data_IF_066210868852
#
_entry.id   IF_066210868852
#
_cell.length_a   1.000
_cell.length_b   1.000
_cell.length_c   1.000
_cell.angle_alpha   90.00
_cell.angle_beta   90.00
_cell.angle_gamma   90.00
#
_symmetry.space_group_name_H-M   'P 1'
#
loop_
_entity.id
_entity.type
_entity.pdbx_description
1 polymer ?
#
# COMPACT_ATOMS: atom_id res chain seq x y z
N UNK A 1 22.39 -9.72 3.52
CA UNK A 1 22.79 -8.49 3.74
C UNK A 1 23.66 -7.50 3.69
N UNK A 2 23.70 -6.18 3.43
CA UNK A 2 25.12 -5.31 3.14
C UNK A 2 24.80 -4.47 4.58
N UNK A 3 25.27 -3.36 4.94
CA UNK A 3 25.30 -2.94 5.80
C UNK A 3 24.06 -1.33 5.71
N UNK A 4 24.35 -1.02 4.65
CA UNK A 4 22.96 -0.15 4.65
C UNK A 4 21.54 -0.81 5.09
N UNK A 5 21.21 -2.30 4.02
CA UNK A 5 20.07 -2.88 4.53
C UNK A 5 19.96 -3.47 5.98
N UNK A 6 21.10 -3.92 6.87
CA UNK A 6 21.00 -3.95 8.00
C UNK A 6 20.59 -2.78 8.82
N UNK A 7 21.43 -1.05 8.82
CA UNK A 7 21.10 -0.07 9.35
C UNK A 7 19.10 -0.07 9.26
N UNK A 8 19.09 0.13 7.91
CA UNK A 8 17.62 0.26 7.75
C UNK A 8 16.52 -0.79 8.50
N UNK A 9 16.93 -2.11 8.07
CA UNK A 9 16.03 -3.38 9.19
C UNK A 9 16.02 -2.96 10.65
N UNK A 10 17.73 -2.24 11.36
CA UNK A 10 17.13 -2.09 12.46
C UNK A 10 16.54 -1.27 12.93
N UNK A 11 16.33 -0.13 12.24
CA UNK A 11 15.70 1.18 12.45
C UNK A 11 14.46 0.47 11.88
N UNK A 12 13.86 -0.02 11.46
CA UNK A 12 12.40 -0.70 10.81
C UNK A 12 11.93 -1.66 12.08
N UNK A 13 13.06 -2.45 12.38
CA UNK A 13 12.33 -3.46 13.71
C UNK A 13 12.12 -2.91 15.10
N UNK A 14 12.95 -1.88 15.35
CA UNK A 14 13.29 -1.54 16.09
C UNK A 14 12.26 0.31 17.12
N UNK A 15 11.85 0.82 15.85
CA UNK A 15 10.65 1.80 16.01
C UNK A 15 9.18 0.89 16.08
N UNK A 16 9.31 2.08 17.60
CA UNK A 16 8.05 1.94 18.28
C UNK A 16 6.50 2.17 17.26
N UNK A 17 5.66 1.42 16.87
CA UNK A 17 4.20 1.94 16.23
C UNK A 17 3.55 3.08 16.72
N UNK A 18 3.61 3.72 15.94
CA UNK A 18 2.79 5.18 16.90
C UNK A 18 1.68 5.35 15.85
N UNK A 19 0.71 6.30 16.63
CA UNK A 19 -0.34 7.19 15.86
C UNK A 19 0.34 8.40 15.39
N UNK A 20 -0.11 8.92 14.26
CA UNK A 20 -0.25 10.18 14.14
C UNK A 20 -1.95 10.84 13.25
N UNK A 21 -1.95 12.07 14.24
CA UNK A 21 -3.41 13.06 13.37
C UNK A 21 -2.93 13.48 12.21
N UNK A 22 -2.33 13.84 11.68
CA UNK A 22 -2.04 14.49 10.18
C UNK A 22 -3.32 14.25 8.99
N UNK A 23 -3.20 12.82 8.95
CA UNK A 23 -4.29 12.58 7.91
C UNK A 23 -5.60 12.91 8.27
N UNK A 24 -5.72 12.79 9.75
CA UNK A 24 -7.20 12.84 10.15
C UNK A 24 -7.54 14.81 10.15
N UNK A 25 -6.33 15.20 10.23
CA UNK A 25 -6.48 16.79 10.68
C UNK A 25 -6.60 17.31 9.47
N UNK A 26 -6.05 16.86 8.32
CA UNK A 26 -6.51 17.48 6.71
C UNK A 26 -7.31 17.17 6.42
N UNK A 27 -7.57 15.75 6.30
CA UNK A 27 -9.45 15.60 5.71
C UNK A 27 -10.14 16.35 6.55
N UNK A 28 -10.25 16.44 8.28
CA UNK A 28 -11.42 17.19 8.77
C UNK A 28 -11.31 18.80 8.37
N UNK A 29 -10.10 19.01 7.72
CA UNK A 29 -10.21 20.51 6.97
C UNK A 29 -10.78 20.74 5.79
N UNK A 30 -10.79 19.52 5.10
CA UNK A 30 -11.08 19.77 3.65
C UNK A 30 -12.63 19.52 3.56
N UNK A 31 -13.27 18.43 4.49
CA UNK A 31 -14.31 18.70 4.77
C UNK A 31 -15.11 19.39 4.95
N UNK A 32 -14.57 20.34 6.05
CA UNK A 32 -15.50 21.70 6.37
C UNK A 32 -15.98 22.83 5.09
N UNK A 33 -15.42 22.58 4.06
CA UNK A 33 -16.04 23.03 2.31
C UNK A 33 -17.16 22.55 2.54
N UNK A 34 -18.70 23.26 2.91
CA UNK A 34 -19.93 22.83 1.97
C UNK A 34 -19.74 23.05 0.91
N UNK A 35 -19.22 22.85 0.45
CA UNK A 35 -18.91 23.40 -1.43
C UNK A 35 -19.19 22.12 -1.62
N UNK A 36 -18.15 20.87 -0.70
CA UNK A 36 -18.25 19.53 -1.33
C UNK A 36 -19.19 18.90 -1.40
N UNK A 37 -20.55 19.30 -0.54
CA UNK A 37 -21.93 18.84 -0.90
C UNK A 37 -22.19 18.77 -2.09
N UNK A 38 -22.33 19.56 -3.04
CA UNK A 38 -22.74 19.62 -4.07
C UNK A 38 -22.05 19.49 -5.49
N UNK A 39 -21.04 18.74 -4.76
CA UNK A 39 -20.29 17.40 -6.09
C UNK A 39 -20.40 15.63 -5.82
N UNK A 40 -20.31 15.34 -6.60
CA UNK A 40 -20.74 13.57 -6.83
C UNK A 40 -19.82 12.94 -5.82
N UNK A 41 -19.98 12.23 -5.05
CA UNK A 41 -18.88 11.16 -3.90
C UNK A 41 -18.06 10.98 -4.54
N UNK A 42 -18.10 10.42 -5.94
CA UNK A 42 -16.17 10.47 -6.37
C UNK A 42 -15.56 11.44 -6.72
N UNK A 43 -15.83 12.18 -6.71
CA UNK A 43 -15.26 13.75 -7.32
C UNK A 43 -14.76 14.17 -5.64
N UNK A 44 -15.63 14.00 -4.51
CA UNK A 44 -15.49 14.54 -3.46
C UNK A 44 -14.37 13.65 -2.80
N UNK A 45 -14.38 12.17 -3.11
CA UNK A 45 -13.25 11.77 -2.57
C UNK A 45 -11.92 11.64 -3.19
N UNK A 46 -12.09 12.08 -4.33
CA UNK A 46 -10.90 12.12 -5.10
C UNK A 46 -10.06 13.58 -4.93
N UNK A 47 -11.08 14.49 -4.93
CA UNK A 47 -10.25 15.82 -4.32
C UNK A 47 -10.39 15.69 -2.90
N UNK A 48 -10.58 15.45 -1.93
CA UNK A 48 -10.15 14.75 -0.65
C UNK A 48 -8.35 13.84 -0.70
N UNK A 49 -8.55 13.39 -1.31
CA UNK A 49 -7.46 12.73 -2.05
C UNK A 49 -6.18 13.15 -2.55
N UNK A 50 -6.49 13.95 -3.76
CA UNK A 50 -5.65 15.10 -3.75
C UNK A 50 -5.34 15.63 -2.85
N UNK A 51 -5.84 16.70 -1.88
CA UNK A 51 -5.62 17.12 -1.45
C UNK A 51 -4.81 16.87 0.36
N UNK A 52 -4.72 15.26 0.44
CA UNK A 52 -3.95 14.42 1.33
C UNK A 52 -2.58 14.76 0.32
N UNK A 53 -2.08 14.61 -0.86
CA UNK A 53 -1.11 13.73 -1.73
C UNK A 53 -0.64 15.06 -1.82
N UNK A 54 -1.05 16.26 -1.87
CA UNK A 54 -0.61 17.88 -1.74
C UNK A 54 -0.54 18.31 -0.42
N UNK A 55 -0.38 17.96 0.61
CA UNK A 55 0.00 18.36 2.19
C UNK A 55 0.38 17.48 3.05
N UNK A 56 0.35 16.33 2.83
CA UNK A 56 0.47 15.35 3.69
C UNK A 56 2.43 15.30 3.78
N UNK A 57 2.85 15.37 4.99
CA UNK A 57 4.83 14.88 5.14
C UNK A 57 5.33 14.46 3.71
N UNK A 58 5.87 14.19 3.51
CA UNK A 58 6.66 13.56 2.56
C UNK A 58 8.62 13.20 3.28
N UNK A 59 8.66 12.29 3.59
CA UNK A 59 9.62 11.63 4.42
C UNK A 59 10.73 10.72 3.26
N UNK A 60 12.06 11.40 3.83
CA UNK A 60 13.02 10.18 2.65
C UNK A 60 13.98 9.86 3.98
N UNK A 61 14.40 9.02 4.20
CA UNK A 61 15.01 8.03 5.45
C UNK A 61 16.60 8.67 5.20
N UNK A 62 17.77 9.02 5.78
CA UNK A 62 19.18 8.44 5.53
C UNK A 62 19.57 7.65 4.32
N UNK A 63 19.03 6.22 4.43
CA UNK A 63 19.68 5.43 3.90
C UNK A 63 18.96 4.70 2.81
N UNK A 64 17.73 5.36 2.61
CA UNK A 64 16.44 4.79 1.50
C UNK A 64 17.35 4.66 0.30
N UNK A 65 16.97 3.94 -0.56
CA UNK A 65 16.91 3.81 -1.78
C UNK A 65 15.64 3.35 -2.62
N UNK A 66 14.67 3.35 -2.17
CA UNK A 66 12.73 2.99 -2.18
C UNK A 66 12.20 4.23 -0.85
N UNK A 67 11.64 4.90 -1.70
CA UNK A 67 11.00 6.53 -0.85
C UNK A 67 9.32 6.13 -0.88
N UNK A 68 8.91 6.68 0.01
CA UNK A 68 7.86 6.69 0.47
C UNK A 68 7.28 6.25 1.60
N UNK A 69 6.42 7.21 2.62
CA UNK A 69 6.18 6.35 4.02
C UNK A 69 4.61 7.21 3.68
N UNK A 70 3.89 6.04 4.55
CA UNK A 70 2.07 6.13 4.74
C UNK A 70 1.78 7.41 5.91
N UNK A 71 2.43 7.29 6.88
CA UNK A 71 2.45 8.54 7.60
C UNK A 71 3.77 9.02 7.54
N UNK A 72 4.25 10.39 8.36
CA UNK A 72 5.33 11.25 8.33
C UNK A 72 7.05 10.34 8.57
N UNK A 73 6.78 9.16 9.13
CA UNK A 73 7.85 8.27 9.22
C UNK A 73 7.15 7.24 9.30
N UNK A 74 8.58 5.90 9.18
CA UNK A 74 8.71 4.53 9.37
C UNK A 74 7.52 4.01 10.88
N UNK A 75 6.63 3.20 10.60
CA UNK A 75 5.47 2.98 11.46
C UNK A 75 4.57 3.95 12.25
N UNK A 76 4.89 5.14 11.62
CA UNK A 76 3.47 6.29 12.29
C UNK A 76 2.74 6.10 11.19
N UNK A 77 1.89 5.54 11.66
CA UNK A 77 0.74 5.41 10.66
C UNK A 77 -0.33 6.28 11.49
N UNK A 78 -1.47 6.61 10.25
CA UNK A 78 -2.37 7.72 10.22
C UNK A 78 -3.82 7.07 10.81
N UNK A 79 -4.71 7.34 10.91
CA UNK A 79 -6.12 7.04 11.17
C UNK A 79 -7.04 7.52 10.51
N UNK A 80 -8.54 6.87 10.22
CA UNK A 80 -9.39 6.71 8.89
C UNK A 80 -10.60 7.21 10.03
N UNK A 81 -10.73 8.39 10.10
CA UNK A 81 -12.01 8.62 11.19
C UNK A 81 -13.56 8.68 9.46
N UNK A 82 -13.07 8.93 8.71
CA UNK A 82 -14.57 8.93 7.87
C UNK A 82 -15.06 7.59 7.62
N UNK A 83 -13.96 6.34 7.98
CA UNK A 83 -14.42 5.05 8.69
C UNK A 83 -14.91 4.64 9.89
N UNK A 84 -14.30 4.93 10.63
CA UNK A 84 -14.25 4.49 12.16
C UNK A 84 -13.30 5.67 12.83
N UNK A 85 -14.28 6.64 13.50
CA UNK A 85 -13.83 8.09 14.47
C UNK A 85 -13.38 6.97 16.17
N UNK A 86 -12.14 6.92 16.36
CA UNK A 86 -11.68 6.98 17.70
C UNK A 86 -12.01 7.69 18.86
N UNK A 87 -12.23 6.83 19.60
CA UNK A 87 -12.63 8.30 20.72
C UNK A 87 -11.26 8.51 21.76
N UNK A 88 -11.48 9.37 22.62
CA UNK A 88 -9.95 8.97 23.61
C UNK A 88 -9.94 8.01 24.13
N UNK A 89 -10.83 7.65 24.66
CA UNK A 89 -10.57 6.34 25.55
C UNK A 89 -9.80 5.34 24.96
N UNK A 90 -10.34 5.34 23.46
CA UNK A 90 -9.49 3.94 22.47
C UNK A 90 -8.66 4.58 22.31
N UNK A 91 -8.18 6.00 22.21
CA UNK A 91 -6.52 5.91 21.82
C UNK A 91 -6.06 6.29 23.16
N UNK A 92 -6.16 5.82 24.27
CA UNK A 92 -5.51 5.78 25.45
C UNK A 92 -4.98 3.87 25.55
N UNK A 93 -6.55 3.42 25.59
CA UNK A 93 -6.29 1.74 25.42
C UNK A 93 -5.17 1.82 24.53
N UNK A 94 -5.13 2.08 23.19
CA UNK A 94 -4.23 1.79 22.13
C UNK A 94 -2.93 2.23 22.34
N UNK A 95 -2.74 2.89 23.08
CA UNK A 95 -1.21 3.56 24.03
C UNK A 95 -0.68 2.89 24.89
N UNK A 96 -1.76 2.03 25.55
CA UNK A 96 -1.42 1.28 27.05
C UNK A 96 -1.49 -0.03 27.00
N UNK A 97 -2.20 -0.76 25.49
CA UNK A 97 -2.72 -1.89 25.66
C UNK A 97 -1.20 -2.56 25.64
N UNK A 98 -1.25 -4.71 26.03
CA UNK A 98 -0.19 -5.19 25.98
C UNK A 98 0.81 -5.54 24.69
N UNK A 99 -0.64 -5.80 23.73
CA UNK A 99 -0.07 -6.03 22.52
C UNK A 99 -0.79 -5.67 21.65
N UNK A 100 -0.11 -5.56 20.51
CA UNK A 100 0.19 -4.38 19.04
C UNK A 100 -0.23 -2.84 19.72
N UNK A 101 0.31 -2.33 21.11
CA UNK A 101 0.14 -1.31 20.92
C UNK A 101 0.31 0.13 20.17
N UNK A 102 -0.01 0.75 20.04
CA UNK A 102 0.33 2.36 19.23
C UNK A 102 1.07 3.23 19.91
N UNK A 103 1.97 3.77 20.03
CA UNK A 103 1.87 5.08 21.03
C UNK A 103 0.93 6.64 20.33
N UNK A 104 0.66 6.81 21.29
CA UNK A 104 -0.03 8.28 21.12
C UNK A 104 0.31 9.41 22.19
N UNK A 105 0.56 10.35 21.52
CA UNK A 105 1.08 11.27 21.48
C UNK A 105 0.14 12.60 21.96
N UNK A 106 0.55 13.70 22.89
CA UNK A 106 -0.39 14.35 23.75
C UNK A 106 -1.18 15.07 22.27
N UNK A 107 -0.60 15.70 21.53
CA UNK A 107 -0.79 16.01 20.05
C UNK A 107 -1.88 15.38 19.47
N UNK A 108 -1.82 14.48 19.49
CA UNK A 108 -2.58 13.62 18.28
C UNK A 108 -4.01 12.91 19.58
N UNK A 109 -3.93 12.90 20.40
CA UNK A 109 -5.02 13.11 21.41
C UNK A 109 -5.87 14.57 21.47
N UNK A 110 -5.18 15.52 21.40
CA UNK A 110 -5.68 16.97 21.85
C UNK A 110 -6.33 17.27 20.53
N UNK A 111 -6.16 17.21 18.99
CA UNK A 111 -6.23 16.88 17.91
C UNK A 111 -7.25 15.92 17.96
N UNK A 112 -7.49 15.03 18.77
CA UNK A 112 -8.98 14.31 18.33
C UNK A 112 -9.94 14.63 19.57
N UNK A 113 -9.83 15.44 20.18
CA UNK A 113 -10.54 15.80 21.55
C UNK A 113 -11.29 16.70 20.45
N UNK A 114 -10.47 18.17 20.34
CA UNK A 114 -10.93 19.20 19.89
C UNK A 114 -11.29 19.21 18.53
N UNK A 115 -10.55 18.85 17.23
CA UNK A 115 -11.18 18.94 15.97
C UNK A 115 -12.17 17.70 15.50
N UNK A 116 -11.65 16.41 15.35
CA UNK A 116 -11.90 15.08 14.52
C UNK A 116 -13.09 14.18 15.40
N UNK A 117 -12.96 14.39 16.53
CA UNK A 117 -14.00 13.60 17.04
C UNK A 117 -15.43 14.53 16.80
N UNK A 118 -15.30 16.22 17.42
CA UNK A 118 -16.53 17.07 17.04
C UNK A 118 -16.69 16.79 15.44
N UNK A 119 -16.23 16.95 14.35
CA UNK A 119 -16.72 16.77 13.45
C UNK A 119 -16.94 15.48 12.58
N UNK A 120 -16.62 14.77 12.87
CA UNK A 120 -16.47 13.06 12.03
C UNK A 120 -17.86 12.59 13.37
N UNK A 121 -18.18 12.61 14.44
CA UNK A 121 -19.22 12.18 15.04
C UNK A 121 -20.53 12.28 14.12
N UNK A 122 -21.52 11.25 13.87
CA UNK A 122 -22.55 11.35 13.13
C UNK A 122 -22.30 10.71 11.46
N UNK A 123 -20.87 10.83 11.06
CA UNK A 123 -20.73 10.92 9.30
C UNK A 123 -19.58 9.83 9.53
N UNK A 124 -19.33 9.06 10.67
CA UNK A 124 -18.60 7.92 9.79
C UNK A 124 -19.38 6.80 9.28
N UNK A 125 -18.37 5.68 8.42
CA UNK A 125 -19.10 4.45 7.98
C UNK A 125 -19.34 3.51 8.75
N UNK A 126 -19.02 3.16 10.18
CA UNK A 126 -19.10 2.57 10.84
C UNK A 126 -20.69 2.90 11.20
N UNK A 127 -20.95 4.56 12.20
CA UNK A 127 -22.02 4.44 12.36
C UNK A 127 -23.35 4.59 11.78
N UNK A 128 -22.70 4.50 10.06
CA UNK A 128 -24.43 4.16 9.24
C UNK A 128 -24.36 2.62 8.47
N UNK A 129 -23.50 1.99 8.96
CA UNK A 129 -23.54 0.58 8.98
C UNK A 129 -24.50 0.21 10.08
N UNK A 130 -23.82 0.73 11.46
CA UNK A 130 -24.53 0.58 12.97
C UNK A 130 -26.03 0.46 13.38
N UNK A 131 -26.06 2.18 12.53
CA UNK A 131 -27.60 2.28 12.14
C UNK A 131 -28.83 1.48 11.26
N UNK A 132 -28.37 0.84 9.96
CA UNK A 132 -28.76 0.20 9.28
C UNK A 132 -29.45 -1.31 9.97
N UNK A 133 -28.48 -2.07 10.88
CA UNK A 133 -28.55 -3.19 11.28
C UNK A 133 -30.10 -3.44 12.24
N UNK A 134 -30.54 -4.38 11.97
CA UNK A 134 -31.63 -5.44 12.56
C UNK A 134 -31.27 -5.83 14.31
N UNK A 135 -32.10 -5.77 15.19
CA UNK A 135 -31.79 -6.22 16.50
C UNK A 135 -31.15 -7.52 15.81
N UNK A 136 -31.81 -8.57 15.92
CA UNK A 136 -31.06 -9.93 15.20
C UNK A 136 -30.23 -9.60 14.60
N UNK A 137 -29.36 -8.96 14.24
CA UNK A 137 -28.21 -8.53 13.70
C UNK A 137 -27.21 -8.59 14.70
N UNK A 138 -27.48 -7.29 15.75
CA UNK A 138 -27.05 -7.18 17.06
C UNK A 138 -26.78 -8.34 17.92
N UNK A 139 -27.57 -8.96 17.98
CA UNK A 139 -27.85 -9.63 18.82
C UNK A 139 -26.41 -11.36 18.77
N UNK A 140 -26.89 -11.73 17.07
CA UNK A 140 -25.74 -12.58 16.34
C UNK A 140 -24.59 -11.84 16.67
N UNK A 141 -24.01 -10.53 16.27
CA UNK A 141 -22.82 -10.31 16.54
C UNK A 141 -22.22 -10.46 18.21
N UNK A 142 -22.95 -9.55 18.70
CA UNK A 142 -22.78 -9.55 20.35
C UNK A 142 -22.75 -10.91 20.59
N UNK A 143 -23.51 -12.22 20.18
CA UNK A 143 -23.31 -13.50 20.86
C UNK A 143 -21.54 -13.80 20.18
N UNK A 144 -21.38 -13.18 18.98
CA UNK A 144 -19.78 -13.73 18.56
C UNK A 144 -20.15 -14.96 17.54
N UNK A 145 -21.53 -15.00 17.14
CA UNK A 145 -21.50 -15.94 16.12
C UNK A 145 -20.63 -15.51 14.24
N UNK A 146 -20.76 -14.01 14.72
CA UNK A 146 -20.10 -13.41 13.11
C UNK A 146 -19.45 -11.85 13.30
N UNK A 147 -18.72 -11.99 12.69
CA UNK A 147 -17.91 -10.33 12.62
C UNK A 147 -17.86 -9.62 11.01
N UNK A 148 -18.34 -8.39 11.77
CA UNK A 148 -18.11 -7.55 10.37
C UNK A 148 -17.17 -6.70 10.24
N UNK A 149 -16.63 -6.98 9.22
CA UNK A 149 -14.96 -6.93 8.00
C UNK A 149 -14.87 -5.00 7.99
N UNK A 150 -16.34 -4.28 7.69
CA UNK A 150 -16.07 -3.16 7.06
C UNK A 150 -16.63 -2.01 8.32
N UNK A 151 -17.00 -2.43 9.53
CA UNK A 151 -17.06 -1.46 10.99
C UNK A 151 -16.04 -0.19 10.80
N UNK A 152 -14.44 -1.21 10.73
CA UNK A 152 -13.19 -0.38 11.12
C UNK A 152 -12.55 -0.06 9.52
N UNK A 153 -12.46 -0.92 8.60
CA UNK A 153 -11.76 -1.09 7.37
C UNK A 153 -12.74 -0.46 6.21
N UNK A 154 -12.07 -0.31 4.97
CA UNK A 154 -12.75 -0.09 3.60
C UNK A 154 -12.40 -1.75 3.17
N UNK A 155 -13.62 -2.20 2.41
CA UNK A 155 -13.15 -3.47 1.91
C UNK A 155 -11.78 -4.25 1.36
N UNK A 156 -10.85 -4.00 0.17
CA UNK A 156 -10.27 -3.69 0.12
C UNK A 156 -9.89 -5.05 -0.62
N UNK A 157 -8.96 -5.86 0.11
CA UNK A 157 -8.68 -7.54 -0.29
C UNK A 157 -8.64 -7.44 -2.22
N UNK A 158 -7.43 -6.49 -2.44
CA UNK A 158 -7.08 -6.61 -4.04
C UNK A 158 -5.74 -6.70 -3.92
N UNK A 159 -5.24 -6.88 -5.49
CA UNK A 159 -4.07 -7.24 -5.84
C UNK A 159 -3.81 -6.08 -7.27
N UNK A 160 -2.55 -5.39 -7.37
CA UNK A 160 -2.20 -4.62 -8.47
C UNK A 160 -2.08 -5.47 -9.55
N UNK A 161 -2.29 -5.08 -10.44
CA UNK A 161 -2.14 -5.73 -12.05
C UNK A 161 -0.99 -5.22 -12.93
N UNK A 162 -0.74 -5.69 -13.66
CA UNK A 162 0.76 -5.11 -14.49
C UNK A 162 0.35 -3.58 -15.26
N UNK A 163 -0.94 -3.04 -14.83
CA UNK A 163 -1.06 -1.84 -15.96
C UNK A 163 0.09 -0.59 -15.64
N UNK A 164 0.02 -0.72 -14.00
CA UNK A 164 0.69 0.56 -13.89
C UNK A 164 2.93 0.79 -14.58
N UNK A 165 2.84 -0.80 -14.74
CA UNK A 165 4.76 -0.78 -15.21
C UNK A 165 4.78 -0.66 -16.92
N UNK A 166 3.13 -0.94 -17.57
CA UNK A 166 3.06 -0.82 -19.01
C UNK A 166 2.63 0.54 -19.40
N UNK A 167 1.97 1.39 -18.68
CA UNK A 167 1.11 2.50 -19.28
C UNK A 167 1.41 3.60 -18.13
N UNK A 168 2.13 3.53 -16.95
CA UNK A 168 1.91 4.42 -15.91
C UNK A 168 1.06 5.25 -15.53
N UNK A 169 1.00 6.55 -15.00
CA UNK A 169 -1.03 7.53 -15.15
C UNK A 169 -1.10 7.77 -15.61
N UNK A 170 -0.11 8.44 -16.76
CA UNK A 170 -0.22 9.04 -18.14
C UNK A 170 -0.86 8.54 -19.39
N UNK A 171 -0.28 7.35 -19.24
CA UNK A 171 -1.48 6.46 -19.81
C UNK A 171 -2.81 5.99 -20.01
N UNK A 172 -2.81 5.83 -18.23
CA UNK A 172 -4.26 5.52 -17.57
C UNK A 172 -5.47 7.05 -18.02
N UNK A 173 -4.93 8.16 -17.31
CA UNK A 173 -5.26 9.10 -17.80
C UNK A 173 -5.94 9.27 -19.59
N UNK A 174 -4.84 9.14 -20.46
CA UNK A 174 -5.07 9.38 -22.06
C UNK A 174 -6.52 7.99 -22.21
N UNK A 175 -6.43 6.58 -21.53
CA UNK A 175 -7.58 6.13 -21.70
C UNK A 175 -8.71 6.29 -20.72
N UNK A 176 -9.08 7.13 -19.57
CA UNK A 176 -9.85 8.27 -19.02
C UNK A 176 -10.37 9.02 -20.07
N UNK A 177 -9.61 9.78 -20.50
CA UNK A 177 -9.91 10.70 -21.26
C UNK A 177 -10.54 10.59 -22.68
N UNK A 178 -9.93 9.41 -23.31
CA UNK A 178 -10.92 8.21 -24.44
C UNK A 178 -12.38 8.11 -23.98
N UNK A 179 -12.56 7.29 -22.84
CA UNK A 179 -13.68 6.90 -22.02
C UNK A 179 -14.58 8.09 -21.79
N UNK A 180 -14.44 9.38 -21.61
CA UNK A 180 -15.01 10.56 -21.44
C UNK A 180 -15.10 10.78 -22.64
N UNK A 181 -14.71 10.96 -24.00
CA UNK A 181 -15.33 11.61 -25.23
C UNK A 181 -16.26 10.53 -25.69
N UNK A 182 -16.30 9.26 -25.49
CA UNK A 182 -16.91 7.77 -25.75
C UNK A 182 -17.97 8.23 -25.58
N UNK A 183 -19.30 8.94 -24.23
CA UNK A 183 -19.86 8.62 -23.39
C UNK A 183 -21.18 9.24 -24.09
N UNK A 184 -21.99 8.74 -24.19
CA UNK A 184 -23.26 8.52 -24.95
C UNK A 184 -24.93 9.44 -23.92
N UNK A 185 -24.37 10.74 -23.72
CA UNK A 185 -24.99 11.21 -22.88
C UNK A 185 -26.97 11.36 -23.21
N UNK A 186 -27.13 11.18 -24.77
CA UNK A 186 -28.82 11.00 -25.55
C UNK A 186 -29.03 9.95 -24.82
N UNK A 187 -28.22 8.57 -25.13
CA UNK A 187 -29.05 6.90 -24.77
C UNK A 187 -28.82 6.58 -23.74
N UNK A 188 -27.67 6.56 -22.81
CA UNK A 188 -26.61 5.99 -21.64
C UNK A 188 -27.69 6.80 -20.30
N UNK A 189 -28.57 6.31 -19.45
CA UNK A 189 -28.73 6.82 -18.93
C UNK A 189 -27.86 6.80 -17.42
N UNK A 190 -26.20 6.14 -17.42
CA UNK A 190 -25.84 6.49 -16.80
C UNK A 190 -24.80 7.65 -17.02
N UNK A 191 -24.40 8.37 -17.89
CA UNK A 191 -23.16 8.60 -18.69
C UNK A 191 -23.26 9.56 -17.70
N UNK A 192 -23.92 10.46 -17.36
CA UNK A 192 -23.41 11.55 -16.27
C UNK A 192 -22.97 10.50 -15.03
N UNK A 193 -22.99 9.47 -14.35
CA UNK A 193 -22.07 9.03 -13.32
C UNK A 193 -21.25 8.55 -13.70
N UNK A 194 -20.90 7.87 -14.95
CA UNK A 194 -19.78 7.51 -15.56
C UNK A 194 -18.84 8.78 -15.60
N UNK A 195 -19.43 9.60 -16.40
CA UNK A 195 -18.39 10.75 -16.23
C UNK A 195 -17.76 11.73 -14.95
N UNK A 196 -18.78 11.27 -13.55
CA UNK A 196 -18.25 11.60 -12.77
C UNK A 196 -17.00 10.43 -12.25
N UNK A 197 -17.29 9.11 -12.34
CA UNK A 197 -16.08 8.64 -11.85
C UNK A 197 -15.02 8.84 -12.87
N UNK A 198 -15.16 8.63 -14.50
CA UNK A 198 -14.10 9.12 -14.98
C UNK A 198 -13.30 10.20 -14.11
N UNK A 199 -14.14 11.13 -14.67
CA UNK A 199 -13.32 12.54 -13.58
C UNK A 199 -12.67 12.34 -12.12
N UNK A 200 -13.19 11.78 -11.64
CA UNK A 200 -12.65 11.24 -10.10
C UNK A 200 -11.23 10.48 -10.16
N UNK A 201 -10.99 9.54 -11.04
CA UNK A 201 -10.20 8.90 -11.72
C UNK A 201 -8.82 9.68 -12.07
N UNK A 202 -9.32 10.56 -12.81
CA UNK A 202 -8.69 11.51 -13.53
C UNK A 202 -7.50 12.57 -12.51
N UNK A 203 -8.39 12.87 -11.84
CA UNK A 203 -7.97 13.64 -10.56
C UNK A 203 -7.15 12.80 -9.17
N UNK A 204 -7.56 11.09 -9.45
CA UNK A 204 -6.56 10.71 -8.24
C UNK A 204 -5.25 10.28 -8.68
N UNK A 205 -5.25 10.19 -10.42
CA UNK A 205 -3.78 9.84 -11.19
C UNK A 205 -2.81 11.14 -10.69
N UNK A 206 -3.75 12.10 -11.44
CA UNK A 206 -2.74 13.83 -10.51
C UNK A 206 -2.51 13.42 -9.68
N UNK A 207 -3.19 13.07 -8.16
CA UNK A 207 -2.91 13.22 -7.38
C UNK A 207 -1.61 12.48 -6.59
N UNK A 208 -1.70 11.33 -7.47
CA UNK A 208 -0.44 10.51 -7.49
C UNK A 208 0.94 10.94 -7.91
N UNK A 209 0.94 11.67 -9.03
CA UNK A 209 1.66 12.03 -9.78
C UNK A 209 2.18 13.52 -8.95
N UNK A 210 1.75 14.41 -8.44
CA UNK A 210 1.90 15.29 -7.34
C UNK A 210 2.92 14.77 -6.25
N UNK A 211 2.27 13.92 -6.10
CA UNK A 211 2.67 12.94 -4.40
C UNK A 211 4.34 12.58 -5.00
N UNK A 212 4.69 11.87 -6.00
CA UNK A 212 5.56 11.72 -6.10
C UNK A 212 6.41 13.14 -6.93
N UNK A 213 6.08 13.45 -7.39
CA UNK A 213 6.88 14.73 -7.75
C UNK A 213 7.47 15.81 -6.23
N UNK A 214 6.38 15.60 -5.64
CA UNK A 214 7.30 16.44 -3.89
C UNK A 214 8.30 15.53 -3.17
N UNK A 215 8.03 13.81 -3.94
CA UNK A 215 9.32 13.81 -2.92
C UNK A 215 10.44 13.63 -3.92
N UNK A 216 10.27 14.26 -5.70
CA UNK A 216 11.41 14.46 -6.38
C UNK A 216 12.11 15.85 -5.78
N UNK A 217 11.41 16.43 -5.73
CA UNK A 217 11.70 18.23 -4.98
C UNK A 217 12.04 17.99 -3.90
N UNK A 218 11.75 17.12 -2.53
CA UNK A 218 12.47 16.70 -1.38
C UNK A 218 13.93 16.62 -1.74
N UNK A 219 14.03 15.17 -2.84
CA UNK A 219 15.23 14.78 -2.70
C UNK A 219 16.12 15.60 -3.44
N UNK A 220 15.69 16.41 -4.20
CA UNK A 220 16.87 17.11 -5.09
C UNK A 220 17.01 18.63 -4.01
N UNK A 221 16.18 18.66 -3.28
CA UNK A 221 16.90 19.90 -2.05
C UNK A 221 17.88 19.24 -0.81
N UNK A 222 17.46 17.95 -0.63
CA UNK A 222 18.75 17.11 0.20
C UNK A 222 19.78 16.75 -0.24
N UNK A 223 19.87 16.56 -1.55
CA UNK A 223 21.24 16.64 -2.54
C UNK A 223 22.20 17.83 -2.47
N UNK A 224 21.48 18.82 -2.76
CA UNK A 224 22.07 20.25 -2.86
C UNK A 224 22.94 20.33 -1.19
N UNK A 225 22.28 19.89 -0.07
CA UNK A 225 22.56 20.25 1.25
C UNK A 225 23.45 18.88 1.58
N UNK A 226 23.27 18.04 0.96
CA UNK A 226 24.06 16.85 1.46
C UNK A 226 25.91 16.66 1.24
N UNK A 227 26.77 16.49 2.20
CA UNK A 227 27.94 16.47 2.15
C UNK A 227 28.85 15.21 1.86
N UNK A 228 28.24 14.07 1.95
CA UNK A 228 28.27 12.89 1.38
C UNK A 228 28.25 12.58 -0.19
N UNK A 229 29.46 12.86 -1.47
CA UNK A 229 29.29 12.98 -2.58
C UNK A 229 28.17 11.53 -3.17
N UNK A 230 28.04 10.18 -2.11
CA UNK A 230 28.18 8.70 -2.69
C UNK A 230 26.50 9.10 -2.37
N UNK A 231 25.77 9.75 -1.19
CA UNK A 231 25.15 10.17 -0.30
C UNK A 231 23.97 10.87 -1.61
N UNK A 232 24.68 12.12 -2.06
CA UNK A 232 23.97 13.03 -2.77
C UNK A 232 23.98 12.56 -4.38
N UNK A 233 24.48 11.64 -5.06
CA UNK A 233 24.06 11.37 -6.03
C UNK A 233 23.40 10.18 -6.28
N UNK A 234 22.84 9.44 -4.96
CA UNK A 234 21.68 8.52 -4.38
C UNK A 234 20.67 9.56 -4.51
N UNK A 235 20.55 10.37 -3.51
CA UNK A 235 19.49 11.47 -3.87
C UNK A 235 19.52 12.22 -5.33
N UNK A 236 19.97 12.30 -6.02
CA UNK A 236 19.92 13.14 -7.60
C UNK A 236 19.18 11.73 -8.42
N UNK A 237 19.60 10.28 -7.88
CA UNK A 237 18.70 9.41 -8.70
C UNK A 237 17.95 9.54 -8.50
N UNK A 238 17.11 9.24 -6.74
CA UNK A 238 15.95 9.68 -6.53
C UNK A 238 15.29 10.25 -6.62
N UNK A 239 16.28 11.64 -6.86
CA UNK A 239 14.88 13.01 -7.73
C UNK A 239 14.36 12.53 -9.09
N UNK A 240 15.57 12.33 -10.25
CA UNK A 240 15.17 11.49 -11.16
C UNK A 240 13.85 10.52 -11.42
N UNK A 241 14.22 9.79 -10.54
CA UNK A 241 13.27 8.56 -10.95
C UNK A 241 11.96 8.61 -10.05
N UNK A 242 11.64 9.68 -9.03
CA UNK A 242 10.29 10.30 -8.55
C UNK A 242 9.80 11.20 -9.48
N UNK A 243 10.70 12.05 -10.26
CA UNK A 243 10.14 12.94 -11.40
C UNK A 243 9.33 11.92 -12.58
N UNK A 244 9.87 10.70 -12.86
CA UNK A 244 9.44 9.98 -13.97
C UNK A 244 8.49 9.12 -13.26
N UNK A 245 8.38 8.01 -11.97
CA UNK A 245 7.43 7.29 -12.50
C UNK A 245 6.61 7.82 -10.64
N UNK A 246 5.06 7.75 -10.63
CA UNK A 246 4.62 6.82 -11.57
C UNK A 246 4.00 7.40 -12.77
N UNK A 247 4.45 8.50 -13.19
CA UNK A 247 3.82 9.49 -13.85
C UNK A 247 3.81 8.16 -15.53
N UNK A 248 5.01 8.29 -16.10
CA UNK A 248 5.23 7.20 -16.33
C UNK A 248 6.07 5.92 -16.50
N UNK A 249 5.79 4.64 -17.20
CA UNK A 249 6.31 3.59 -17.09
C UNK A 249 7.80 3.25 -16.87
N UNK A 250 7.80 2.79 -16.08
CA UNK A 250 9.15 2.29 -15.31
C UNK A 250 10.55 2.11 -16.79
N UNK A 251 11.75 2.42 -16.39
CA UNK A 251 12.24 2.50 -17.55
C UNK A 251 13.55 0.88 -17.27
N UNK A 252 13.11 0.71 -15.57
CA UNK A 252 14.54 -0.48 -15.30
C UNK A 252 13.66 -0.94 -13.89
N UNK A 253 14.10 -1.63 -13.64
CA UNK A 253 13.94 -2.51 -12.46
C UNK A 253 13.84 -1.70 -10.80
N UNK A 254 14.66 -0.74 -10.96
CA UNK A 254 14.48 0.48 -9.40
C UNK A 254 13.04 1.30 -9.84
N UNK A 255 13.21 1.91 -10.83
CA UNK A 255 12.20 2.73 -11.21
C UNK A 255 10.46 1.94 -11.62
N UNK A 256 10.81 0.45 -11.54
CA UNK A 256 9.71 -0.71 -11.58
C UNK A 256 9.03 -0.65 -9.59
N UNK A 257 10.10 -0.75 -9.00
CA UNK A 257 9.95 -0.74 -7.53
C UNK A 257 9.42 0.24 -7.14
N UNK A 258 9.35 1.41 -7.41
CA UNK A 258 9.26 2.79 -6.96
C UNK A 258 8.27 3.07 -7.69
N UNK A 259 7.35 2.34 -8.74
CA UNK A 259 6.33 3.17 -9.10
C UNK A 259 5.12 2.28 -8.58
N UNK A 260 5.46 1.17 -8.08
CA UNK A 260 4.36 0.11 -7.25
C UNK A 260 4.75 0.75 -6.03
N UNK A 261 5.49 1.09 -5.58
CA UNK A 261 5.28 1.26 -3.57
C UNK A 261 4.66 2.74 -3.54
N UNK A 262 4.90 3.93 -4.93
CA UNK A 262 4.18 4.91 -4.77
C UNK A 262 2.49 4.73 -4.65
N UNK A 263 2.47 3.92 -5.59
CA UNK A 263 0.69 3.69 -6.23
C UNK A 263 0.38 2.84 -4.47
N UNK A 264 1.21 1.84 -4.36
CA UNK A 264 0.58 1.12 -2.84
C UNK A 264 0.61 1.84 -2.14
N UNK A 265 1.37 3.09 -1.68
CA UNK A 265 1.43 4.17 -0.54
C UNK A 265 0.22 4.59 -1.01
N UNK A 266 -0.27 5.48 -2.07
CA UNK A 266 -1.28 6.02 -2.12
C UNK A 266 -2.93 5.42 -2.41
N UNK A 267 -2.85 4.23 -2.98
CA UNK A 267 -4.59 3.38 -2.52
C UNK A 267 -4.14 3.29 -0.67
N UNK A 268 -3.37 2.64 0.26
CA UNK A 268 -3.51 2.71 1.31
C UNK A 268 -3.85 4.41 2.33
N UNK A 269 -2.92 4.80 1.84
CA UNK A 269 -3.68 6.68 1.89
C UNK A 269 -5.21 6.78 1.82
N UNK A 270 -5.35 6.51 0.81
CA UNK A 270 -7.12 7.07 -0.10
C UNK A 270 -7.66 6.60 1.18
N UNK A 271 -7.86 4.84 1.44
CA UNK A 271 -8.31 4.39 2.47
C UNK A 271 -8.11 3.39 3.43
N UNK A 272 -8.32 3.05 4.63
CA UNK A 272 -7.88 1.86 5.07
C UNK A 272 -8.74 0.19 4.39
N UNK A 273 -8.05 0.46 4.20
CA UNK A 273 -8.18 -0.98 2.84
C UNK A 273 -7.70 -2.17 3.75
N UNK A 274 -8.78 -3.48 3.50
CA UNK A 274 -7.96 -4.41 4.18
C UNK A 274 -6.85 -5.15 3.37
N UNK A 275 -6.06 -5.79 4.29
CA UNK A 275 -5.04 -6.15 3.44
C UNK A 275 -4.12 -5.56 2.39
N UNK A 276 -3.77 -4.19 3.12
CA UNK A 276 -3.12 -3.09 2.59
C UNK A 276 -3.92 -3.37 0.58
N UNK A 277 -2.69 -3.41 -0.18
CA UNK A 277 -2.92 -3.31 -1.77
C UNK A 277 -1.61 -4.90 -1.50
N UNK A 278 -1.90 -5.62 -2.62
CA UNK A 278 -1.03 -6.77 -2.81
C UNK A 278 -0.47 -6.82 -4.47
N UNK A 279 1.48 -6.76 -3.71
CA UNK A 279 1.85 -7.00 -5.13
C UNK A 279 1.42 -7.39 -6.40
N UNK A 280 0.59 -8.80 -6.08
CA UNK A 280 0.40 -9.83 -6.64
C UNK A 280 1.63 -10.63 -7.03
N UNK A 281 1.72 -10.84 -8.64
CA UNK A 281 2.87 -11.85 -9.09
C UNK A 281 3.98 -10.77 -9.39
N UNK A 282 4.69 -10.42 -8.38
CA UNK A 282 5.83 -9.30 -8.77
C UNK A 282 6.87 -9.75 -9.30
N UNK A 283 7.23 -11.50 -8.86
CA UNK A 283 7.93 -11.57 -9.83
C UNK A 283 7.90 -11.43 -11.13
N UNK A 284 6.72 -12.28 -11.72
CA UNK A 284 6.21 -11.81 -13.44
C UNK A 284 6.13 -10.66 -13.52
N UNK A 285 5.95 -9.47 -12.95
CA UNK A 285 6.31 -7.78 -12.98
C UNK A 285 7.37 -7.70 -13.50
N UNK A 286 8.07 -7.57 -12.44
CA UNK A 286 9.77 -7.17 -12.74
C UNK A 286 10.68 -8.06 -13.57
N UNK A 287 10.43 -9.04 -13.64
CA UNK A 287 11.38 -10.37 -14.73
C UNK A 287 11.60 -9.28 -15.83
N UNK A 288 10.82 -8.16 -16.62
CA UNK A 288 11.73 -8.08 -18.21
C UNK A 288 12.93 -7.00 -17.60
N UNK A 289 12.48 -6.11 -16.58
CA UNK A 289 13.35 -5.32 -16.02
C UNK A 289 14.41 -5.50 -15.34
N UNK A 290 14.25 -6.79 -14.63
CA UNK A 290 15.62 -7.40 -14.39
C UNK A 290 16.43 -7.60 -15.16
N UNK A 291 15.74 -9.21 -16.32
CA UNK A 291 16.54 -9.18 -17.17
C UNK A 291 17.61 -8.38 -18.03
N UNK A 292 16.47 -7.17 -18.87
CA UNK A 292 16.85 -6.02 -19.81
C UNK A 292 18.17 -5.68 -18.84
N UNK A 293 18.24 -5.28 -17.35
CA UNK A 293 19.60 -3.93 -16.54
C UNK A 293 20.62 -4.80 -16.71
N UNK A 294 20.01 -6.68 -15.86
CA UNK A 294 21.97 -7.36 -15.83
C UNK A 294 22.23 -7.16 -18.00
N UNK A 295 21.35 -7.48 -18.34
CA UNK A 295 22.10 -7.62 -19.77
C UNK A 295 22.55 -6.27 -20.40
N UNK A 296 22.34 -4.57 -19.70
CA UNK A 296 22.97 -3.90 -19.88
C UNK A 296 24.30 -3.76 -18.95
N UNK A 297 24.25 -4.05 -18.07
CA UNK A 297 25.08 -4.06 -16.66
C UNK A 297 24.96 -2.88 -15.82
N UNK A 298 23.99 -2.34 -15.89
CA UNK A 298 23.13 -1.46 -15.18
C UNK A 298 22.97 -2.12 -14.22
N UNK A 299 22.99 -3.56 -13.84
CA UNK A 299 21.70 -4.22 -12.51
C UNK A 299 23.23 -4.99 -12.01
N UNK A 300 23.21 -5.51 -10.90
CA UNK A 300 23.41 -6.69 -10.82
C UNK A 300 23.02 -7.30 -9.98
N UNK A 301 22.83 -8.88 -9.40
CA UNK A 301 22.16 -9.54 -9.11
C UNK A 301 22.07 -9.05 -7.70
N UNK A 302 23.50 -8.51 -7.25
CA UNK A 302 23.35 -8.01 -5.40
C UNK A 302 22.79 -6.72 -5.32
N UNK A 303 23.19 -5.87 -6.26
CA UNK A 303 22.30 -4.48 -6.20
C UNK A 303 20.68 -4.58 -6.60
N UNK A 304 20.11 -5.88 -7.28
CA UNK A 304 18.45 -6.57 -7.31
C UNK A 304 18.56 -6.69 -5.76
N UNK A 305 19.23 -7.51 -5.31
CA UNK A 305 18.74 -8.01 -4.02
C UNK A 305 19.13 -7.12 -2.70
N UNK A 306 19.95 -5.78 -3.13
CA UNK A 306 19.84 -4.78 -2.01
C UNK A 306 18.03 -3.98 -2.32
N UNK A 307 17.84 -3.84 -3.48
CA UNK A 307 16.43 -2.76 -3.61
C UNK A 307 15.73 -3.58 -3.44
N UNK A 308 15.73 -4.99 -3.20
CA UNK A 308 14.09 -5.53 -2.57
C UNK A 308 14.50 -5.88 -1.14
N UNK A 309 15.65 -6.04 -0.56
CA UNK A 309 15.47 -5.73 0.62
C UNK A 309 14.90 -4.42 1.29
N UNK A 310 15.69 -3.46 0.63
CA UNK A 310 15.41 -1.68 0.75
C UNK A 310 13.15 -2.15 0.93
N UNK A 311 12.66 -2.60 -0.55
CA UNK A 311 11.83 -3.07 -0.72
C UNK A 311 10.81 -3.32 0.74
N UNK A 312 11.58 -4.72 0.94
CA UNK A 312 11.02 -5.73 2.23
C UNK A 312 10.43 -4.31 3.34
N UNK A 313 11.58 -3.48 3.60
CA UNK A 313 11.56 -2.80 4.68
C UNK A 313 10.91 -1.74 4.86
N UNK A 314 10.16 -1.51 3.24
CA UNK A 314 9.11 -0.47 3.08
C UNK A 314 7.68 -1.19 3.76
N UNK A 315 7.76 -1.97 3.24
CA UNK A 315 6.07 -2.85 3.63
C UNK A 315 6.36 -3.05 5.60
N UNK A 316 7.79 -3.41 5.99
CA UNK A 316 7.51 -3.48 7.64
C UNK A 316 7.41 -2.06 8.01
N UNK A 317 7.71 -1.21 7.47
CA UNK A 317 7.49 0.11 8.13
C UNK A 317 6.30 0.97 7.88
N UNK A 318 5.35 -0.64 7.27
CA UNK A 318 3.52 -0.14 7.50
C UNK A 318 2.74 -1.11 8.29
N UNK A 319 2.68 -0.95 9.61
CA UNK A 319 1.54 -1.57 10.16
C UNK A 319 0.41 -1.52 10.02
N UNK A 320 -0.49 -2.17 10.16
CA UNK A 320 -1.86 -2.16 9.44
C UNK A 320 -2.38 -0.91 10.42
N UNK A 321 -3.38 -0.31 10.06
CA UNK A 321 -3.83 0.79 11.00
C UNK A 321 -4.66 0.29 12.25
N UNK A 322 -4.33 0.91 13.05
CA UNK A 322 -4.99 1.06 14.89
C UNK A 322 -6.34 0.30 14.71
N UNK A 323 -6.67 -1.20 14.88
CA UNK A 323 -7.82 -1.64 15.54
C UNK A 323 -8.57 -1.66 17.32
N UNK A 324 -9.55 -2.03 17.32
CA UNK A 324 -10.10 -1.59 18.58
C UNK A 324 -11.71 -2.35 18.56
N UNK A 325 -11.82 -3.07 19.65
CA UNK A 325 -13.46 -4.12 20.08
C UNK A 325 -12.82 -5.08 18.60
N UNK A 326 -14.33 -5.61 18.27
CA UNK A 326 -14.16 -7.10 17.86
C UNK A 326 -13.07 -6.94 16.94
N UNK A 327 -12.94 -6.23 15.97
CA UNK A 327 -12.17 -5.86 14.71
C UNK A 327 -10.45 -6.28 15.22
N UNK A 328 -10.09 -5.81 16.86
CA UNK A 328 -8.66 -6.31 17.12
C UNK A 328 -8.61 -7.49 17.54
N UNK A 329 -10.27 -8.08 18.24
CA UNK A 329 -9.96 -9.99 18.27
C UNK A 329 -10.00 -10.60 16.98
N UNK A 330 -10.24 -10.33 16.14
CA UNK A 330 -10.62 -11.14 15.14
C UNK A 330 -9.14 -11.11 14.40
N UNK A 331 -7.96 -9.73 14.49
CA UNK A 331 -7.11 -9.09 13.60
C UNK A 331 -6.26 -8.55 14.49
N UNK A 332 -5.72 -8.72 15.51
CA UNK A 332 -4.99 -8.19 16.10
C UNK A 332 -3.77 -8.48 15.92
N UNK A 333 -2.79 -7.52 15.29
CA UNK A 333 -1.73 -8.09 14.51
C UNK A 333 -1.48 -6.71 13.87
N UNK A 334 0.31 -6.27 13.42
CA UNK A 334 0.54 -5.08 13.24
C UNK A 334 0.55 -5.62 11.49
N UNK A 335 0.73 -6.47 11.22
CA UNK A 335 0.78 -7.43 9.67
C UNK A 335 -1.10 -6.77 8.92
N UNK A 336 -0.62 -6.19 7.82
CA UNK A 336 -1.16 -5.25 7.01
C UNK A 336 -1.25 -6.07 5.68
N UNK A 337 -0.92 -8.00 5.52
CA UNK A 337 -0.92 -8.91 4.98
C UNK A 337 -0.98 -8.58 3.42
N UNK A 338 -0.03 -7.66 3.03
CA UNK A 338 0.18 -7.37 1.67
C UNK A 338 1.04 -8.91 1.34
N UNK A 339 0.28 -9.00 0.37
CA UNK A 339 1.08 -10.46 -0.15
C UNK A 339 1.79 -10.72 -1.97
N UNK A 340 2.81 -11.40 -1.55
CA UNK A 340 3.55 -11.66 -2.97
C UNK A 340 3.54 -12.96 -2.97
N UNK A 341 3.14 -13.15 -4.51
CA UNK A 341 2.71 -14.42 -5.23
C UNK A 341 3.59 -14.82 -6.16
N UNK A 342 4.52 -15.68 -5.63
CA UNK A 342 5.81 -15.97 -6.63
C UNK A 342 5.58 -17.68 -7.32
N UNK A 343 6.25 -17.37 -8.60
CA UNK A 343 6.33 -19.19 -9.33
C UNK A 343 4.77 -19.03 -10.06
N UNK A 344 3.90 -20.21 -10.03
CA UNK A 344 2.57 -20.64 -10.39
C UNK A 344 2.86 -20.95 -12.47
N UNK A 345 1.29 -19.96 -12.66
CA UNK A 345 1.80 -20.68 -14.22
C UNK A 345 1.62 -19.38 -15.49
N UNK A 346 2.17 -18.98 -16.38
CA UNK A 346 1.89 -17.86 -17.39
C UNK A 346 0.38 -17.82 -17.70
N UNK A 347 0.61 -16.79 -18.56
CA UNK A 347 -1.20 -16.74 -19.12
C UNK A 347 -1.18 -17.54 -19.97
N UNK A 348 0.17 -18.55 -20.93
CA UNK A 348 -0.52 -18.92 -21.76
C UNK A 348 -0.73 -20.29 -20.97
N UNK A 349 -0.41 -20.45 -19.65
CA UNK A 349 -0.60 -21.78 -18.57
C UNK A 349 0.70 -22.53 -18.48
N UNK A 350 1.79 -21.92 -19.02
CA UNK A 350 3.04 -22.56 -18.99
C UNK A 350 3.67 -22.33 -17.50
N UNK A 351 4.90 -23.00 -17.41
CA UNK A 351 6.00 -22.53 -15.97
C UNK A 351 6.13 -20.92 -15.86
N UNK A 352 5.64 -20.57 -14.94
CA UNK A 352 5.72 -19.30 -14.29
C UNK A 352 7.19 -18.88 -13.51
N UNK A 353 7.71 -20.19 -13.33
CA UNK A 353 9.02 -19.48 -11.94
C UNK A 353 9.73 -19.05 -13.09
N UNK A 354 10.45 -17.93 -12.08
CA UNK A 354 11.94 -17.38 -12.89
C UNK A 354 13.07 -17.49 -11.78
N UNK A 355 14.03 -16.66 -12.20
CA UNK A 355 15.51 -16.33 -11.99
C UNK A 355 14.76 -15.45 -10.19
N UNK A 356 13.83 -14.59 -10.81
CA UNK A 356 13.25 -13.63 -9.42
C UNK A 356 12.27 -14.72 -8.54
N UNK A 357 11.97 -15.54 -8.83
CA UNK A 357 11.41 -15.91 -7.79
C UNK A 357 12.25 -17.05 -6.74
N UNK A 358 12.93 -17.21 -7.32
CA UNK A 358 14.50 -17.65 -6.20
C UNK A 358 15.29 -16.52 -5.39
N UNK A 359 15.62 -15.33 -6.11
CA UNK A 359 16.12 -14.27 -5.24
C UNK A 359 15.47 -13.61 -4.48
N UNK A 360 14.09 -13.49 -4.61
CA UNK A 360 12.51 -13.16 -3.68
C UNK A 360 12.53 -13.89 -2.67
N UNK A 361 12.95 -15.43 -2.41
CA UNK A 361 13.11 -16.56 -1.45
C UNK A 361 13.99 -16.34 -0.66
N UNK A 362 15.61 -15.91 -1.41
CA UNK A 362 16.56 -15.72 -0.75
C UNK A 362 16.67 -14.14 0.33
N UNK A 363 15.58 -13.35 -0.41
CA UNK A 363 15.48 -12.28 0.28
C UNK A 363 14.33 -12.49 1.64
N UNK A 364 13.90 -13.22 1.10
CA UNK A 364 12.43 -13.44 2.24
C UNK A 364 13.46 -14.35 3.51
N UNK A 365 13.84 -15.31 3.02
CA UNK A 365 15.10 -15.75 4.00
C UNK A 365 15.79 -14.88 5.40
N UNK A 366 16.93 -14.03 4.39
CA UNK A 366 17.64 -13.36 4.85
C UNK A 366 17.11 -12.13 6.10
N UNK A 367 15.90 -11.68 5.26
CA UNK A 367 15.14 -10.50 5.92
C UNK A 367 14.55 -10.80 7.37
N UNK A 368 13.96 -11.81 7.89
CA UNK A 368 13.22 -12.31 8.50
C UNK A 368 12.05 -11.01 8.97
N UNK A 369 11.60 -10.60 8.22
CA UNK A 369 10.60 -9.75 8.62
C UNK A 369 9.27 -10.31 8.51
N UNK A 370 8.69 -9.85 9.09
CA UNK A 370 6.74 -10.55 9.35
C UNK A 370 6.07 -9.54 8.11
N UNK A 371 6.28 -8.80 7.35
CA UNK A 371 6.15 -8.10 5.80
C UNK A 371 7.47 -7.72 5.11
N UNK A 372 6.42 -8.00 3.73
CA UNK A 372 5.50 -8.27 3.29
C UNK A 372 5.25 -10.23 3.42
N UNK A 373 4.06 -10.04 2.95
CA UNK A 373 4.02 -12.07 3.03
C UNK A 373 4.42 -12.36 1.42
N UNK A 374 5.06 -13.30 1.65
CA UNK A 374 5.36 -14.03 0.58
C UNK A 374 4.24 -15.37 0.32
N UNK A 375 3.96 -15.75 -0.88
CA UNK A 375 3.66 -17.50 -0.75
C UNK A 375 4.39 -17.74 -2.19
N UNK A 376 4.06 -19.31 -2.50
CA UNK A 376 4.51 -19.80 -3.92
C UNK A 376 3.25 -20.46 -3.91
N UNK A 377 2.82 -20.19 -5.52
CA UNK A 377 2.30 -20.73 -6.31
C UNK A 377 2.41 -22.28 -7.03
N UNK A 378 2.03 -23.29 -7.01
CA UNK A 378 2.55 -24.85 -7.32
C UNK A 378 1.60 -25.30 -8.33
N UNK A 379 2.21 -25.87 -9.31
CA UNK A 379 1.45 -26.46 -10.65
C UNK A 379 2.27 -28.09 -10.85
N UNK A 380 1.33 -28.41 -11.14
CA UNK A 380 2.28 -29.87 -11.73
C UNK A 380 3.40 -29.12 -12.82
N UNK A 381 3.25 -28.33 -13.71
CA UNK A 381 4.29 -27.89 -14.65
C UNK A 381 5.39 -27.25 -13.82
N UNK A 382 5.03 -26.47 -12.79
CA UNK A 382 6.29 -26.21 -12.09
C UNK A 382 7.31 -27.15 -11.58
N UNK A 383 9.26 -26.60 -11.73
CA UNK A 383 9.72 -27.54 -11.52
C UNK A 383 10.46 -28.06 -10.18
N UNK A 384 10.46 -28.80 -9.83
CA UNK A 384 10.91 -29.26 -8.27
C UNK A 384 11.93 -28.66 -7.54
N UNK A 385 12.89 -27.83 -7.86
CA UNK A 385 13.76 -26.86 -7.48
C UNK A 385 13.12 -25.33 -6.79
N UNK A 386 11.78 -25.22 -7.48
CA UNK A 386 11.17 -24.02 -6.45
C UNK A 386 10.46 -24.83 -5.39
N UNK A 387 9.87 -26.00 -5.05
CA UNK A 387 9.45 -26.75 -3.94
C UNK A 387 10.54 -26.44 -3.03
N UNK A 388 11.46 -27.42 -3.48
CA UNK A 388 12.60 -27.96 -2.48
C UNK A 388 13.17 -26.30 -2.04
N UNK A 389 13.14 -25.26 -2.70
CA UNK A 389 13.87 -24.05 -2.12
C UNK A 389 13.02 -23.15 -1.35
N UNK A 390 11.18 -23.34 -1.12
CA UNK A 390 10.63 -22.69 -0.71
C UNK A 390 10.53 -23.78 0.85
N UNK A 391 10.92 -24.88 0.25
CA UNK A 391 10.58 -25.94 1.81
C UNK A 391 12.02 -25.30 2.53
N UNK A 392 13.25 -24.99 1.98
CA UNK A 392 14.57 -25.02 2.89
C UNK A 392 14.45 -24.00 3.34
N UNK A 393 13.33 -22.65 2.66
CA UNK A 393 13.06 -21.35 3.44
C UNK A 393 12.02 -21.71 4.67
N UNK A 394 11.01 -22.55 4.34
CA UNK A 394 9.74 -22.68 5.39
C UNK A 394 11.03 -23.33 6.84
N UNK A 395 11.80 -24.12 6.83
CA UNK A 395 12.56 -24.52 7.40
C UNK A 395 13.20 -23.84 8.73
N UNK A 396 13.55 -22.71 7.61
CA UNK A 396 13.94 -21.75 9.03
C UNK A 396 13.54 -21.02 10.60
N UNK A 397 11.90 -21.33 10.31
CA UNK A 397 10.83 -21.36 10.67
C UNK A 397 10.18 -20.18 11.20
N UNK A 398 10.45 -19.39 9.51
CA UNK A 398 9.59 -17.88 9.79
C UNK A 398 8.30 -17.81 9.59
N UNK A 399 7.43 -19.25 9.13
CA UNK A 399 5.92 -19.35 8.89
C UNK A 399 5.89 -19.15 7.01
N UNK A 400 6.76 -18.74 6.46
CA UNK A 400 6.73 -18.58 5.41
C UNK A 400 7.83 -19.00 3.77
N UNK A 401 7.79 -19.44 2.76
CA UNK A 401 6.22 -18.72 1.91
C UNK A 401 5.23 -20.03 2.42
N UNK A 402 3.99 -19.27 2.59
CA UNK A 402 3.01 -20.15 2.59
C UNK A 402 2.79 -20.49 0.63
N UNK A 403 2.24 -22.13 0.24
CA UNK A 403 2.01 -22.47 -0.51
C UNK A 403 0.87 -22.92 -1.14
N UNK A 404 0.27 -21.95 -2.07
CA UNK A 404 -1.05 -22.43 -2.94
C UNK A 404 -0.65 -23.68 -4.24
N UNK A 405 -1.67 -24.10 -4.28
CA UNK A 405 -2.42 -24.79 -5.19
C UNK A 405 -2.37 -24.34 -7.02
N UNK A 406 -1.95 -23.65 -7.65
CA UNK A 406 -2.15 -23.07 -8.77
C UNK A 406 -2.83 -23.56 -9.67
N UNK A 407 -2.96 -25.18 -9.67
CA UNK A 407 -4.05 -25.62 -10.79
C UNK A 407 -4.97 -25.65 -10.04
N UNK A 408 -5.45 -25.71 -8.59
CA UNK A 408 -6.76 -25.89 -8.39
C UNK A 408 -7.40 -24.35 -7.90
N UNK A 409 -6.33 -23.22 -7.71
CA UNK A 409 -6.85 -21.71 -7.97
C UNK A 409 -7.26 -21.55 -9.31
N UNK A 410 -6.65 -21.91 -10.18
CA UNK A 410 -7.02 -21.29 -11.89
C UNK A 410 -8.71 -22.25 -12.09
N UNK A 411 -8.77 -23.57 -11.22
CA UNK A 411 -10.03 -24.63 -11.76
C UNK A 411 -11.06 -23.74 -10.88
N UNK A 412 -11.01 -23.17 -9.86
CA UNK A 412 -12.18 -22.51 -8.83
C UNK A 412 -12.51 -21.48 -9.38
N UNK A 413 -11.71 -20.36 -9.94
CA UNK A 413 -11.99 -19.60 -11.02
C UNK A 413 -12.70 -19.51 -12.35
N UNK A 414 -12.44 -20.73 -12.71
CA UNK A 414 -13.78 -21.14 -14.02
C UNK A 414 -14.68 -21.92 -13.75
N UNK A 415 -15.01 -22.40 -12.96
CA UNK A 415 -16.19 -22.43 -11.98
C UNK A 415 -17.55 -22.27 -11.82
N UNK A 416 -17.03 -20.78 -11.89
CA UNK A 416 -18.14 -19.36 -11.53
C UNK A 416 -19.31 -19.78 -12.76
#
# INVERSE_FOLDING_TARGET
MNERVTRLRDESVNTRPSINSERAVLLTHFFRDEQLETVSPAIRRARSFQYLMEHKTVYLGRDELIVGERGPAPKVTPTYPEICCHTVEELEILDSREKVAYHVDATTRDNYRDEIIPFWKGKTIREKIFQEMTPDWFDAYQAGVFTEFMEQRAPGHTALDEKIYKKGLIGLKAEIRQALEELDFMNDHHAYSRQQQLNAMDIAANAVIRYAERHSDAAAEMARNESDPDRAAELENIARICRHVPAHPPRNFREALQAYWFVHVAVITELNTWDAISPGRLDQHLIPFYRNDLKKGILTVESARELLQCFWIKFNNQPAPPKVGVTAEESGTYNDFALISLGGLKRDGSDGVNELSFLILDVLEEMELVQPHCCVQLSQKNPDRIVKRAVEVNRTGVGQPSMFNADAVVQDLFRR
#
